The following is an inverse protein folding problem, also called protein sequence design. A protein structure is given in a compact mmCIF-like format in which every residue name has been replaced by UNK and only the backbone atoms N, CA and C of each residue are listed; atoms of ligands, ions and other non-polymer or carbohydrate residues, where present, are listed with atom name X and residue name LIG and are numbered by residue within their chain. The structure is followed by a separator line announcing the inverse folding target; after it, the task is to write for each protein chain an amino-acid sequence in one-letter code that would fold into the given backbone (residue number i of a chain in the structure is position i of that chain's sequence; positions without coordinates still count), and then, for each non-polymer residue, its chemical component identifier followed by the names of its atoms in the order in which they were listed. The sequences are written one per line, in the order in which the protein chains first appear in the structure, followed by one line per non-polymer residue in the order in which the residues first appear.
data_IF_511243353666
#
_entry.id   IF_511243353666
#
_cell.length_a   1.000
_cell.length_b   1.000
_cell.length_c   1.000
_cell.angle_alpha   90.00
_cell.angle_beta   90.00
_cell.angle_gamma   90.00
#
_symmetry.space_group_name_H-M   'P 1'
#
loop_
_entity.id
_entity.type
_entity.pdbx_description
1 polymer ?
#
# COMPACT_ATOMS: atom_id res chain seq x y z
N UNK A 1 -0.44 -6.41 7.90
CA UNK A 1 0.72 -6.24 8.16
C UNK A 1 0.85 -7.43 7.04
N UNK A 2 1.94 -7.79 5.84
CA UNK A 2 2.04 -8.46 4.56
C UNK A 2 3.46 -8.96 4.75
N UNK A 3 3.55 -9.51 6.36
CA UNK A 3 4.73 -10.10 6.69
C UNK A 3 5.01 -11.23 5.99
N UNK A 4 6.20 -12.10 5.28
CA UNK A 4 6.26 -13.37 4.70
C UNK A 4 5.52 -13.91 3.59
N UNK A 5 5.07 -12.77 2.36
CA UNK A 5 4.58 -13.11 1.03
C UNK A 5 5.74 -13.21 -0.26
N UNK A 6 6.88 -14.43 0.04
CA UNK A 6 7.74 -14.37 -1.48
C UNK A 6 6.93 -15.03 -2.49
N UNK A 7 7.72 -13.50 -3.10
CA UNK A 7 7.15 -13.78 -4.65
C UNK A 7 6.00 -12.71 -5.34
N UNK A 8 5.37 -12.57 -3.66
CA UNK A 8 4.28 -11.59 -4.13
C UNK A 8 5.00 -10.02 -4.87
N UNK A 9 3.91 -9.90 -5.84
CA UNK A 9 4.12 -8.25 -6.14
C UNK A 9 3.39 -7.27 -6.00
N UNK A 10 4.04 -6.70 -5.71
CA UNK A 10 3.65 -5.10 -5.23
C UNK A 10 3.56 -3.75 -6.21
N UNK A 11 2.87 -2.61 -6.73
CA UNK A 11 2.42 -1.74 -7.13
C UNK A 11 1.74 -0.26 -6.16
N UNK A 12 2.15 1.03 -6.83
CA UNK A 12 1.55 1.91 -5.91
C UNK A 12 1.18 3.19 -6.85
N UNK A 13 0.94 3.98 -6.34
CA UNK A 13 -0.02 5.02 -7.01
C UNK A 13 0.91 5.96 -7.85
N UNK A 14 2.35 5.61 -7.02
CA UNK A 14 3.43 6.68 -7.37
C UNK A 14 4.44 5.67 -7.43
N UNK A 15 5.22 5.83 -8.43
CA UNK A 15 6.29 5.39 -8.53
C UNK A 15 5.99 4.43 -10.31
N UNK A 16 7.25 3.50 -10.43
CA UNK A 16 7.01 2.98 -12.00
C UNK A 16 5.83 2.06 -12.31
N UNK A 17 5.92 1.70 -13.45
CA UNK A 17 4.88 0.29 -13.81
C UNK A 17 5.39 -0.97 -13.67
N UNK A 18 6.48 -0.99 -12.97
CA UNK A 18 7.06 -2.39 -12.76
C UNK A 18 6.50 -2.87 -11.54
N UNK A 19 6.32 -4.04 -11.48
CA UNK A 19 5.85 -4.58 -10.13
C UNK A 19 7.29 -4.49 -9.46
N UNK A 20 6.90 -4.66 -7.82
CA UNK A 20 8.46 -4.85 -7.16
C UNK A 20 7.81 -6.28 -6.75
N UNK A 21 9.01 -7.24 -7.06
CA UNK A 21 8.80 -8.31 -6.23
C UNK A 21 9.43 -8.62 -4.56
N UNK A 22 9.08 -9.51 -4.26
CA UNK A 22 9.06 -9.83 -2.58
C UNK A 22 10.32 -10.78 -2.74
N UNK A 23 11.44 -10.52 -2.73
CA UNK A 23 12.46 -11.40 -3.07
C UNK A 23 13.68 -11.05 -1.67
N UNK A 24 13.34 -10.65 -1.16
CA UNK A 24 14.62 -9.82 0.01
C UNK A 24 15.88 -8.91 -0.30
N UNK A 25 15.43 -8.15 -1.83
CA UNK A 25 15.87 -7.21 -2.11
C UNK A 25 15.29 -5.97 -2.65
N UNK A 26 16.48 -4.63 -2.27
CA UNK A 26 15.59 -3.39 -2.61
C UNK A 26 16.43 -2.50 -3.80
N UNK A 27 15.84 -2.70 -4.72
CA UNK A 27 16.17 -2.14 -6.30
C UNK A 27 15.57 -0.73 -6.26
N UNK A 28 16.36 0.05 -6.75
CA UNK A 28 16.50 1.57 -6.99
C UNK A 28 14.97 1.74 -7.33
N UNK A 29 14.26 1.49 -8.58
CA UNK A 29 13.32 1.24 -9.25
C UNK A 29 11.58 1.06 -8.17
N UNK A 30 12.31 0.18 -6.59
CA UNK A 30 11.02 -0.04 -5.90
C UNK A 30 11.35 0.91 -4.85
N UNK A 31 12.47 1.33 -4.49
CA UNK A 31 12.51 3.20 -3.33
C UNK A 31 11.56 3.93 -4.18
N UNK A 32 10.86 3.88 -4.95
CA UNK A 32 10.00 4.63 -5.84
C UNK A 32 8.77 4.99 -5.56
N UNK A 33 8.36 3.13 -5.10
CA UNK A 33 7.15 3.15 -4.77
C UNK A 33 6.55 4.31 -3.38
N UNK A 34 5.48 4.49 -3.86
CA UNK A 34 4.86 5.42 -2.82
C UNK A 34 3.29 5.96 -3.01
N UNK A 35 2.68 6.22 -2.10
CA UNK A 35 0.97 6.59 -2.12
C UNK A 35 0.98 8.26 -1.36
N UNK A 36 0.49 9.45 -1.63
CA UNK A 36 0.12 10.05 -1.42
C UNK A 36 -1.06 10.57 -1.27
N UNK A 37 -2.06 11.94 -0.65
CA UNK A 37 -3.55 12.05 -0.57
C UNK A 37 -4.00 12.28 -1.61
N UNK A 38 -3.47 12.04 -2.51
CA UNK A 38 -4.13 12.80 -3.68
C UNK A 38 -4.38 11.35 -4.79
N UNK A 39 -3.29 10.07 -4.39
CA UNK A 39 -2.86 9.16 -5.23
C UNK A 39 -2.85 7.94 -3.85
N UNK A 40 -4.11 8.02 -3.56
CA UNK A 40 -3.60 6.84 -2.02
C UNK A 40 -4.04 5.55 -2.13
N UNK A 41 -3.65 4.77 -3.53
CA UNK A 41 -3.77 3.04 -3.25
C UNK A 41 -2.20 2.75 -3.44
N UNK A 42 -1.95 1.20 -2.91
CA UNK A 42 -1.83 0.35 -2.43
C UNK A 42 -2.13 -1.23 -3.28
N UNK A 43 -1.35 -1.65 -4.46
CA UNK A 43 -1.63 -2.89 -4.95
C UNK A 43 -0.57 -4.17 -4.84
N UNK A 44 -1.14 -4.99 -4.33
CA UNK A 44 -0.43 -6.57 -3.74
C UNK A 44 -1.16 -7.72 -4.43
N UNK A 45 -0.57 -8.41 -5.24
CA UNK A 45 -1.21 -9.65 -5.89
C UNK A 45 0.21 -10.81 -4.79
N UNK A 46 -0.83 -11.69 -3.98
CA UNK A 46 -0.22 -12.40 -2.72
C UNK A 46 0.73 -13.85 -3.78
N UNK A 47 0.53 -14.24 -5.14
CA UNK A 47 0.89 -15.06 -5.45
C UNK A 47 0.40 -16.55 -5.06
N UNK A 48 -0.50 -16.01 -3.90
CA UNK A 48 -1.53 -17.30 -3.44
C UNK A 48 -3.25 -17.26 -3.00
N UNK A 49 -3.22 -16.68 -4.52
CA UNK A 49 -5.03 -16.76 -4.93
C UNK A 49 -5.70 -15.40 -4.56
N UNK A 50 -4.66 -14.65 -4.18
CA UNK A 50 -6.10 -13.30 -3.53
C UNK A 50 -5.18 -11.88 -4.17
N UNK A 51 -5.86 -11.35 -4.89
CA UNK A 51 -5.27 -9.76 -5.38
C UNK A 51 -6.14 -9.27 -3.75
N UNK A 52 -4.74 -7.91 -3.37
CA UNK A 52 -5.35 -6.73 -2.27
C UNK A 52 -5.16 -5.49 -3.24
N UNK A 53 -6.46 -4.52 -2.95
CA UNK A 53 -5.78 -3.11 -3.19
C UNK A 53 -6.44 -2.52 -1.96
N UNK A 54 -5.50 -1.25 -1.76
CA UNK A 54 -5.07 -0.59 -0.18
C UNK A 54 -5.59 0.65 -0.51
N UNK A 55 -6.47 1.94 -0.01
CA UNK A 55 -6.53 2.72 -0.24
C UNK A 55 -6.41 3.38 1.25
N UNK A 56 -6.13 4.89 1.35
CA UNK A 56 -5.86 5.27 2.77
C UNK A 56 -6.95 7.02 2.27
N UNK A 57 -7.45 7.46 3.51
CA UNK A 57 -8.07 8.63 3.31
C UNK A 57 -8.23 9.55 4.83
N UNK A 58 -8.29 10.45 4.75
CA UNK A 58 -8.52 11.00 5.97
C UNK A 58 -9.95 11.43 6.28
N UNK A 59 -11.18 11.52 7.02
CA UNK A 59 -12.17 11.96 7.23
C UNK A 59 -12.61 12.70 8.14
N UNK A 60 -11.45 13.15 8.71
CA UNK A 60 -11.44 14.14 9.68
C UNK A 60 -10.16 14.95 9.90
N UNK A 61 -9.69 15.76 10.28
CA UNK A 61 -8.58 16.50 10.63
C UNK A 61 -7.73 17.08 9.01
N UNK A 62 -7.54 18.20 9.29
CA UNK A 62 -6.86 19.11 8.26
C UNK A 62 -5.33 18.71 8.46
N UNK A 63 -4.49 18.46 7.32
CA UNK A 63 -3.10 18.63 7.44
C UNK A 63 -2.11 17.12 7.69
N UNK A 64 -2.92 15.87 7.71
CA UNK A 64 -2.22 15.03 8.30
C UNK A 64 -1.66 14.64 6.82
N UNK A 65 -0.19 14.33 7.28
CA UNK A 65 0.50 13.77 5.98
C UNK A 65 0.69 12.50 5.79
N UNK A 66 0.44 12.08 4.81
CA UNK A 66 0.63 10.06 4.37
C UNK A 66 1.74 10.11 2.77
N UNK A 67 2.59 8.96 3.40
CA UNK A 67 3.36 8.13 2.52
C UNK A 67 2.66 6.91 1.97
N UNK A 68 3.61 6.13 1.21
CA UNK A 68 3.37 4.82 0.82
C UNK A 68 4.86 4.30 1.59
N UNK A 69 4.69 3.25 2.07
CA UNK A 69 5.77 2.40 2.59
C UNK A 69 5.96 0.74 2.10
N UNK A 70 7.04 0.87 1.30
CA UNK A 70 7.64 -0.23 0.72
C UNK A 70 8.84 -0.67 1.07
N UNK A 71 9.41 -1.97 2.14
CA UNK A 71 10.53 -2.35 2.46
C UNK A 71 10.52 -3.90 2.22
N UNK A 72 11.32 -4.29 1.20
CA UNK A 72 12.14 -5.57 1.13
C UNK A 72 13.47 -5.90 0.89
N UNK A 73 13.89 -6.40 2.41
CA UNK A 73 15.19 -6.26 3.46
C UNK A 73 15.26 -7.78 4.31
N UNK A 74 16.11 -8.71 4.40
CA UNK A 74 16.07 -9.34 5.75
C UNK A 74 16.63 -8.44 6.52
N UNK A 75 16.70 -7.21 6.82
CA UNK A 75 17.72 -5.87 8.06
C UNK A 75 16.32 -6.10 8.75
N UNK A 76 16.89 -6.10 10.21
CA UNK A 76 15.67 -5.70 10.93
C UNK A 76 15.26 -4.72 11.29
N UNK A 77 14.58 -4.02 11.14
CA UNK A 77 13.64 -2.70 11.72
C UNK A 77 13.08 -2.75 13.17
N UNK A 78 14.26 -2.24 14.24
CA UNK A 78 13.44 -1.98 16.09
C UNK A 78 13.04 -0.77 15.50
N UNK A 79 11.57 -1.43 16.97
CA UNK A 79 11.66 -2.51 17.24
C UNK A 79 10.85 -3.88 17.23
N UNK A 80 9.99 -3.88 16.29
CA UNK A 80 9.28 -4.62 15.82
C UNK A 80 9.65 -5.80 15.05
N UNK A 81 11.22 -5.86 14.81
CA UNK A 81 11.46 -6.39 13.58
C UNK A 81 12.17 -8.28 14.55
N UNK A 82 11.76 -9.27 13.79
CA UNK A 82 12.74 -10.57 13.90
C UNK A 82 13.24 -10.12 12.41
N UNK A 83 14.75 -10.78 12.28
CA UNK A 83 15.21 -11.26 11.05
C UNK A 83 14.42 -11.89 10.13
N UNK A 84 14.22 -11.12 8.83
CA UNK A 84 13.86 -11.73 7.91
C UNK A 84 12.00 -12.04 7.77
N UNK A 85 11.68 -11.15 8.12
CA UNK A 85 10.27 -10.83 8.10
C UNK A 85 9.53 -10.17 6.79
N UNK A 86 10.39 -9.40 5.93
CA UNK A 86 10.36 -8.90 4.18
C UNK A 86 9.19 -9.88 3.57
N UNK A 87 8.89 -9.22 2.45
CA UNK A 87 8.44 -7.56 2.54
C UNK A 87 7.57 -6.97 3.55
N UNK A 88 7.72 -5.43 3.72
CA UNK A 88 6.80 -4.73 3.91
C UNK A 88 5.67 -3.76 2.69
N UNK A 89 4.64 -3.70 3.53
CA UNK A 89 3.92 -3.10 2.24
C UNK A 89 2.60 -2.15 3.17
N UNK A 90 3.09 -1.01 3.39
CA UNK A 90 1.90 -0.33 3.97
C UNK A 90 1.70 0.99 4.02
N UNK A 91 1.25 2.11 4.84
CA UNK A 91 1.21 3.66 4.65
C UNK A 91 1.90 3.79 6.02
N UNK A 92 2.56 5.27 6.22
CA UNK A 92 3.55 5.71 6.93
C UNK A 92 2.60 7.05 7.38
N UNK A 93 2.13 7.43 8.33
CA UNK A 93 2.17 9.07 9.46
C UNK A 93 3.14 9.58 9.20
N UNK A 94 3.35 10.49 8.15
CA UNK A 94 4.51 12.01 8.13
C UNK A 94 4.57 12.53 9.21
N UNK A 95 3.00 12.87 9.61
CA UNK A 95 2.59 14.15 10.25
C UNK A 95 1.31 13.71 11.03
N UNK A 96 0.79 14.43 12.29
CA UNK A 96 -0.17 14.53 13.31
C UNK A 96 0.11 15.67 13.56
N UNK A 97 -0.67 16.70 12.90
CA UNK A 97 -1.60 17.98 14.43
C UNK A 97 -2.11 17.84 15.39
N UNK A 98 -1.13 18.15 16.21
CA UNK A 98 -1.59 18.29 17.36
C UNK A 98 -2.50 19.45 17.89
N UNK A 99 -3.61 18.75 18.68
CA UNK A 99 -4.85 19.43 19.21
C UNK A 99 -6.01 18.98 18.51
N UNK A 100 -6.13 18.44 17.57
CA UNK A 100 -7.09 18.08 16.56
C UNK A 100 -7.50 16.40 16.81
N UNK A 101 -8.92 16.33 16.71
CA UNK A 101 -9.48 14.56 16.25
C UNK A 101 -9.11 14.36 15.22
N UNK A 102 -8.33 13.18 15.01
CA UNK A 102 -7.79 12.66 13.27
C UNK A 102 -8.74 11.53 13.29
N UNK A 103 -9.30 11.18 12.07
CA UNK A 103 -9.91 10.40 11.81
C UNK A 103 -9.24 10.10 9.88
N UNK A 104 -8.59 8.80 10.60
CA UNK A 104 -8.17 8.16 8.93
C UNK A 104 -9.17 7.16 8.88
N UNK A 105 -9.41 6.58 7.40
CA UNK A 105 -10.08 5.48 7.51
C UNK A 105 -8.93 4.64 5.96
N UNK A 106 -8.83 3.37 5.97
CA UNK A 106 -8.10 2.29 5.42
C UNK A 106 -9.28 0.96 4.40
N UNK A 107 -9.56 1.38 3.27
CA UNK A 107 -10.01 0.75 2.37
C UNK A 107 -9.46 -0.34 2.08
N UNK A 108 -9.72 -2.05 2.27
CA UNK A 108 -8.78 -3.24 2.15
C UNK A 108 -9.76 -3.92 1.19
N UNK A 109 -9.46 -3.77 -0.49
CA UNK A 109 -10.43 -4.50 -0.90
C UNK A 109 -9.56 -6.05 -1.47
N UNK A 110 -10.53 -7.25 -1.00
CA UNK A 110 -9.81 -8.48 -1.46
C UNK A 110 -10.71 -9.26 -2.47
N UNK A 111 -10.00 -9.49 -3.42
CA UNK A 111 -10.59 -9.94 -5.26
C UNK A 111 -9.39 -10.97 -6.01
N UNK A 112 -9.59 -11.66 -6.81
CA UNK A 112 -8.81 -12.09 -7.86
C UNK A 112 -9.23 -11.42 -9.04
N UNK A 113 -7.82 -11.53 -9.70
CA UNK A 113 -7.62 -11.34 -11.17
C UNK A 113 -7.38 -10.00 -11.34
N UNK A 114 -7.42 -9.15 -10.99
CA UNK A 114 -6.90 -7.74 -11.50
C UNK A 114 -5.66 -7.23 -11.60
N UNK A 115 -4.79 -8.41 -11.22
CA UNK A 115 -3.49 -8.31 -11.74
C UNK A 115 -3.39 -8.78 -13.27
N UNK A 116 -4.49 -9.86 -13.78
CA UNK A 116 -4.15 -10.64 -15.03
C UNK A 116 -3.48 -10.04 -15.70
N UNK A 117 -3.80 -8.87 -16.44
CA UNK A 117 -3.13 -8.14 -17.47
C UNK A 117 -1.72 -7.44 -17.16
N UNK A 118 -1.03 -7.70 -15.22
CA UNK A 118 -0.24 -6.79 -14.82
C UNK A 118 -0.39 -5.00 -15.04
N UNK A 119 -1.92 -5.04 -14.79
CA UNK A 119 -2.20 -3.31 -14.70
C UNK A 119 -3.46 -2.91 -13.84
N UNK A 120 -2.70 -3.04 -12.23
CA UNK A 120 -3.61 -3.27 -11.55
C UNK A 120 -4.33 -1.42 -11.16
N UNK A 121 -4.02 -0.80 -12.27
CA UNK A 121 -3.85 1.30 -12.16
C UNK A 121 -5.28 0.88 -12.45
N UNK A 122 -5.54 0.03 -13.42
CA UNK A 122 -7.11 0.02 -14.22
C UNK A 122 -8.17 -0.22 -13.14
N UNK A 123 -7.57 -1.02 -11.98
CA UNK A 123 -8.56 -1.60 -10.84
C UNK A 123 -8.91 -0.60 -10.07
N UNK A 124 -7.32 -0.25 -9.82
CA UNK A 124 -7.19 1.29 -8.57
C UNK A 124 -8.09 2.34 -9.43
N UNK A 125 -8.49 2.87 -10.59
CA UNK A 125 -8.79 3.62 -11.53
C UNK A 125 -10.49 3.83 -10.84
N UNK A 126 -10.99 2.28 -11.42
CA UNK A 126 -12.64 1.91 -11.30
C UNK A 126 -12.58 1.54 -9.79
N UNK A 127 -11.83 1.49 -8.63
CA UNK A 127 -12.36 1.55 -7.48
C UNK A 127 -12.62 2.71 -6.73
N UNK A 128 -11.74 3.88 -7.51
CA UNK A 128 -11.56 5.58 -7.02
C UNK A 128 -12.99 5.69 -7.27
N UNK A 129 -13.60 5.36 -8.56
CA UNK A 129 -14.77 6.43 -9.10
C UNK A 129 -15.91 5.53 -8.36
N UNK A 130 -15.90 4.27 -7.92
CA UNK A 130 -17.44 4.31 -7.22
C UNK A 130 -17.72 4.76 -6.24
N UNK A 131 -19.03 5.14 -6.14
CA UNK A 131 -19.81 6.16 -5.39
C UNK A 131 -19.53 5.54 -3.75
N UNK A 132 -18.89 6.36 -3.04
CA UNK A 132 -18.86 6.47 -1.19
C UNK A 132 -20.39 5.79 -0.60
N UNK A 133 -20.41 4.18 -0.26
CA UNK A 133 -21.85 4.15 -0.13
C UNK A 133 -21.72 4.89 1.34
N UNK A 134 -22.67 5.73 1.51
CA UNK A 134 -22.94 6.48 2.67
C UNK A 134 -23.82 6.00 3.31
N UNK A 135 -23.04 5.33 4.52
CA UNK A 135 -23.85 4.48 5.57
C UNK A 135 -24.71 5.79 5.90
N UNK A 136 -26.18 4.62 6.17
CA UNK A 136 -27.12 6.00 6.64
C UNK A 136 -27.32 5.80 7.97
#
# INVERSE_FOLDING_TARGET
DFANMPGAKSRSAIGEKREAIADLKMEDYEKKMAASREEPWLALNSQKGFDMLAFIGSTKGDGIELSGYYLDTTEANKPERFPGTGPELGYVIDKLPAGDDINFRIDLIYTGGFWDNNNPEEFAKAMKDLPSVTAQ
#
